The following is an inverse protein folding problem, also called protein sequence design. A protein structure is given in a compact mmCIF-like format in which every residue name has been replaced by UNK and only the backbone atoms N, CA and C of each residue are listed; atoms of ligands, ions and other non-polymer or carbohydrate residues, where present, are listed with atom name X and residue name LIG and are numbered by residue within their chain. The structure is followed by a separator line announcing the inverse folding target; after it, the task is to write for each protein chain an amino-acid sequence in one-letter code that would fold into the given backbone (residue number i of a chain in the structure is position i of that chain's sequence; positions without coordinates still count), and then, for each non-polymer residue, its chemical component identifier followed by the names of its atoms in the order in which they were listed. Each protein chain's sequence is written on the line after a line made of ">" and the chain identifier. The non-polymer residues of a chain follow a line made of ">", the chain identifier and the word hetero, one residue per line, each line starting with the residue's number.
data_IF_077549276108
#
_entry.id   IF_077549276108
#
_cell.length_a   1.000
_cell.length_b   1.000
_cell.length_c   1.000
_cell.angle_alpha   90.00
_cell.angle_beta   90.00
_cell.angle_gamma   90.00
#
_symmetry.space_group_name_H-M   'P 1'
#
loop_
_entity.id
_entity.type
_entity.pdbx_description
1 polymer ?
#
# COMPACT_ATOMS: atom_id res chain seq x y z
N UNK A 1 26.21 -8.55 19.92
CA UNK A 1 24.75 -8.42 19.29
C UNK A 1 24.01 -9.68 20.12
N UNK A 2 23.56 -9.05 21.05
CA UNK A 2 22.15 -9.87 22.22
C UNK A 2 20.97 -9.85 22.59
N UNK A 3 20.38 -8.66 21.47
CA UNK A 3 19.02 -8.25 22.61
C UNK A 3 17.75 -8.38 21.34
N UNK A 4 18.32 -8.70 19.99
CA UNK A 4 16.71 -8.54 19.29
C UNK A 4 15.74 -9.78 19.23
N UNK A 5 15.88 -11.22 19.89
CA UNK A 5 14.97 -11.52 19.68
C UNK A 5 13.74 -11.09 20.82
N UNK A 6 14.23 -9.95 21.66
CA UNK A 6 12.79 -9.24 22.53
C UNK A 6 12.27 -8.59 21.52
N UNK A 7 12.55 -7.59 20.94
CA UNK A 7 12.20 -6.35 20.21
C UNK A 7 10.92 -6.88 18.84
N UNK A 8 10.96 -7.93 18.59
CA UNK A 8 9.78 -8.89 17.61
C UNK A 8 8.76 -9.52 18.45
N UNK A 9 9.16 -9.73 19.64
CA UNK A 9 7.86 -10.67 20.63
C UNK A 9 7.32 -9.05 21.16
N UNK A 10 8.04 -7.58 20.91
CA UNK A 10 7.15 -6.41 21.39
C UNK A 10 6.30 -6.11 20.20
N UNK A 11 6.65 -5.86 18.85
CA UNK A 11 5.86 -5.85 17.90
C UNK A 11 5.00 -6.56 17.92
N UNK A 12 4.85 -8.02 18.32
CA UNK A 12 3.35 -8.38 18.59
C UNK A 12 3.10 -8.35 19.89
N UNK A 13 3.35 -8.03 20.53
CA UNK A 13 2.53 -7.50 21.44
C UNK A 13 1.62 -6.71 21.46
N UNK A 14 1.71 -5.65 21.12
CA UNK A 14 1.33 -4.10 20.72
C UNK A 14 0.24 -4.84 19.76
N UNK A 15 0.18 -6.12 19.07
CA UNK A 15 -1.20 -6.39 18.20
C UNK A 15 -2.80 -6.91 19.18
N UNK A 16 -2.09 -7.14 20.08
CA UNK A 16 -2.74 -8.05 21.05
C UNK A 16 -3.68 -6.88 22.33
N UNK A 17 -3.79 -6.13 22.02
CA UNK A 17 -4.66 -5.10 23.00
C UNK A 17 -5.10 -3.90 22.60
N UNK A 18 -5.27 -3.43 21.53
CA UNK A 18 -5.80 -2.54 20.81
C UNK A 18 -7.64 -3.51 20.27
N UNK A 19 -8.88 -3.46 20.85
CA UNK A 19 -10.23 -3.19 20.74
C UNK A 19 -10.51 -1.94 20.87
N UNK A 20 -11.23 -1.15 19.99
CA UNK A 20 -11.67 -0.09 20.44
C UNK A 20 -13.10 -0.05 20.60
N UNK A 21 -13.13 0.86 22.00
CA UNK A 21 -14.55 1.24 22.44
C UNK A 21 -14.89 2.96 21.87
N UNK A 22 -15.87 2.63 21.08
CA UNK A 22 -16.25 3.75 20.62
C UNK A 22 -16.59 5.26 20.94
N UNK A 23 -16.73 6.20 20.59
CA UNK A 23 -17.70 7.07 20.71
C UNK A 23 -17.19 8.38 19.82
N UNK A 24 -19.10 8.69 19.31
CA UNK A 24 -19.23 10.05 19.05
C UNK A 24 -18.54 11.04 17.54
N UNK A 25 -19.23 11.47 17.03
CA UNK A 25 -19.16 12.32 15.77
C UNK A 25 -19.78 13.97 16.26
N UNK A 26 -18.26 14.87 15.92
CA UNK A 26 -18.74 16.35 16.12
C UNK A 26 -19.00 16.54 14.35
N UNK A 27 -20.00 17.57 14.03
CA UNK A 27 -20.04 18.12 13.03
C UNK A 27 -19.50 19.16 12.53
N UNK A 28 -18.91 19.31 11.47
CA UNK A 28 -18.12 20.52 11.09
C UNK A 28 -18.37 20.75 9.34
N UNK A 29 -19.78 21.67 9.76
CA UNK A 29 -20.00 22.60 8.35
C UNK A 29 -18.59 23.55 7.75
N UNK A 30 -18.31 23.58 6.26
CA UNK A 30 -17.90 25.19 6.31
C UNK A 30 -18.04 25.47 4.76
N UNK A 31 -18.26 26.33 4.58
CA UNK A 31 -18.72 27.00 3.54
C UNK A 31 -17.90 27.15 2.17
N UNK A 32 -18.67 27.30 1.06
CA UNK A 32 -18.53 28.01 -0.07
C UNK A 32 -17.40 28.71 -0.46
N UNK A 33 -16.96 28.78 -1.13
CA UNK A 33 -16.00 30.02 -1.76
C UNK A 33 -16.12 29.96 -3.30
N UNK A 34 -16.47 30.66 -3.63
CA UNK A 34 -16.40 31.19 -5.57
C UNK A 34 -15.74 32.61 -5.79
N UNK A 35 -15.11 31.93 -6.76
CA UNK A 35 -14.44 33.18 -7.91
C UNK A 35 -13.07 33.10 -8.29
N UNK A 36 -12.70 32.29 -9.16
CA UNK A 36 -11.65 31.83 -10.16
C UNK A 36 -11.70 34.11 -10.59
N UNK A 37 -10.12 34.59 -10.08
CA UNK A 37 -9.54 35.79 -10.63
C UNK A 37 -8.47 35.49 -11.50
N UNK A 38 -8.74 35.52 -13.12
CA UNK A 38 -7.94 35.23 -13.70
C UNK A 38 -6.74 36.44 -13.45
N UNK A 39 -5.62 36.50 -12.34
CA UNK A 39 -4.31 37.49 -12.65
C UNK A 39 -3.49 36.38 -13.27
N UNK A 40 -2.84 37.00 -14.74
CA UNK A 40 -1.93 37.20 -15.00
C UNK A 40 -0.46 37.21 -14.41
N UNK A 41 -0.21 35.68 -14.02
CA UNK A 41 1.16 35.64 -13.27
C UNK A 41 1.70 34.78 -13.96
N UNK A 42 3.06 34.86 -14.36
CA UNK A 42 4.02 34.00 -15.15
C UNK A 42 4.01 32.90 -15.20
N UNK A 43 3.16 32.11 -15.87
CA UNK A 43 2.19 31.10 -15.12
C UNK A 43 3.68 29.76 -15.02
N UNK A 44 3.23 28.98 -13.71
CA UNK A 44 4.27 27.86 -13.07
C UNK A 44 3.78 26.94 -14.34
N UNK A 45 5.03 26.78 -15.48
CA UNK A 45 5.18 26.04 -16.41
C UNK A 45 5.36 24.27 -16.04
N UNK A 46 4.76 24.37 -14.65
CA UNK A 46 4.81 22.69 -14.06
C UNK A 46 3.96 22.12 -13.53
N UNK A 47 3.66 20.97 -13.05
CA UNK A 47 2.39 20.34 -12.49
C UNK A 47 2.49 20.64 -10.93
N UNK A 48 1.23 20.40 -10.59
CA UNK A 48 1.20 20.94 -8.94
C UNK A 48 2.13 20.85 -7.96
N UNK A 49 2.83 19.26 -8.00
CA UNK A 49 3.51 18.44 -7.36
C UNK A 49 4.83 19.44 -7.62
N UNK A 50 5.37 19.89 -8.42
CA UNK A 50 6.40 20.54 -9.34
C UNK A 50 7.71 19.76 -9.61
N UNK A 51 6.98 18.18 -9.91
CA UNK A 51 8.20 17.43 -10.94
C UNK A 51 8.44 17.32 -11.82
N UNK A 52 7.34 17.55 -12.53
CA UNK A 52 7.50 17.66 -14.31
C UNK A 52 6.92 19.08 -14.73
N UNK A 53 7.44 19.61 -15.96
CA UNK A 53 7.21 20.78 -16.64
C UNK A 53 5.90 20.25 -17.68
N UNK A 54 5.08 20.80 -17.98
CA UNK A 54 3.73 20.54 -18.73
C UNK A 54 4.29 20.26 -20.11
N UNK A 55 5.49 20.90 -20.38
CA UNK A 55 6.00 20.67 -21.71
C UNK A 55 6.36 18.98 -21.60
N UNK A 56 6.81 18.63 -20.16
CA UNK A 56 7.13 17.10 -20.79
C UNK A 56 5.93 16.15 -20.22
N UNK A 57 4.52 16.81 -19.80
CA UNK A 57 3.49 15.64 -19.94
C UNK A 57 2.71 16.09 -21.29
N UNK A 58 3.15 15.42 -22.61
CA UNK A 58 2.80 15.64 -23.91
C UNK A 58 1.38 14.68 -24.57
N UNK A 59 1.51 13.43 -23.47
CA UNK A 59 0.27 12.77 -23.82
C UNK A 59 -0.96 13.03 -22.94
N UNK A 60 -2.33 12.86 -24.32
CA UNK A 60 -3.35 13.71 -23.45
C UNK A 60 -4.30 12.08 -23.47
N UNK A 61 -4.97 11.85 -22.47
CA UNK A 61 -5.66 10.73 -22.11
C UNK A 61 -7.08 11.59 -21.42
N UNK A 62 -7.92 11.00 -21.83
CA UNK A 62 -9.53 11.46 -20.98
C UNK A 62 -9.87 9.88 -20.59
N UNK A 63 -10.34 10.64 -19.19
CA UNK A 63 -10.88 9.51 -17.98
C UNK A 63 -12.73 9.76 -17.59
N UNK A 64 -13.52 9.48 -18.57
CA UNK A 64 -14.81 10.16 -17.91
C UNK A 64 -15.16 11.31 -17.74
N UNK A 65 -14.71 11.70 -18.69
CA UNK A 65 -14.96 13.09 -19.11
C UNK A 65 -13.25 14.25 -18.40
N UNK A 66 -12.90 13.62 -17.35
CA UNK A 66 -11.46 13.83 -17.31
C UNK A 66 -10.41 13.90 -17.87
N UNK A 67 -9.74 15.12 -18.37
CA UNK A 67 -9.03 14.99 -19.35
C UNK A 67 -7.49 15.43 -18.63
N UNK A 68 -6.17 14.20 -19.10
CA UNK A 68 -5.45 14.46 -18.31
C UNK A 68 -4.04 14.96 -19.31
N UNK A 69 -2.91 15.25 -18.76
CA UNK A 69 -1.61 15.63 -19.37
C UNK A 69 -1.05 14.40 -18.92
N UNK A 70 -0.24 13.50 -19.59
CA UNK A 70 0.11 12.28 -19.33
C UNK A 70 1.85 12.41 -19.76
N UNK A 71 2.56 11.62 -18.88
CA UNK A 71 4.03 11.18 -19.01
C UNK A 71 3.77 10.43 -20.64
N UNK A 72 5.19 10.64 -21.33
CA UNK A 72 5.28 9.53 -22.70
C UNK A 72 5.47 8.03 -22.17
N UNK A 73 4.95 7.13 -22.30
CA UNK A 73 4.77 5.82 -22.03
C UNK A 73 6.02 5.06 -21.84
N UNK A 74 7.01 5.53 -22.17
CA UNK A 74 8.64 5.13 -21.57
C UNK A 74 8.50 5.35 -19.96
N UNK A 75 8.46 6.43 -19.53
CA UNK A 75 8.47 7.62 -18.41
C UNK A 75 7.52 7.08 -17.01
N UNK A 76 7.41 5.60 -16.15
CA UNK A 76 6.43 5.23 -15.68
C UNK A 76 7.18 5.65 -14.34
N UNK A 77 6.31 5.98 -13.19
CA UNK A 77 6.32 5.96 -12.02
C UNK A 77 6.72 4.88 -11.21
N UNK A 78 5.69 3.92 -11.89
CA UNK A 78 5.99 2.45 -11.32
C UNK A 78 5.91 1.63 -11.95
N UNK A 79 6.70 0.16 -11.69
CA UNK A 79 5.71 -0.75 -13.07
C UNK A 79 5.10 -1.73 -11.86
N UNK A 80 4.27 -2.70 -11.96
CA UNK A 80 4.08 -4.50 -11.44
C UNK A 80 3.71 -5.07 -12.59
N UNK A 81 3.92 -6.49 -12.22
CA UNK A 81 3.26 -7.75 -12.62
C UNK A 81 1.98 -7.08 -13.48
N UNK A 82 1.43 -6.63 -13.46
CA UNK A 82 -0.29 -6.30 -14.40
C UNK A 82 -0.32 -4.90 -15.09
N UNK A 83 0.73 -4.18 -15.01
CA UNK A 83 1.28 -2.82 -16.19
C UNK A 83 2.33 -1.96 -15.18
N UNK A 84 1.94 -0.67 -15.77
CA UNK A 84 3.04 0.70 -15.43
C UNK A 84 1.61 1.30 -14.83
N UNK A 85 2.41 2.31 -13.91
CA UNK A 85 1.59 3.94 -13.19
C UNK A 85 2.70 4.53 -13.60
N UNK A 86 1.81 5.70 -14.61
CA UNK A 86 2.44 7.15 -14.54
C UNK A 86 1.83 8.16 -14.32
N UNK A 87 2.60 9.53 -13.63
CA UNK A 87 2.48 10.71 -13.67
C UNK A 87 1.00 11.41 -14.35
N UNK A 88 0.30 12.01 -14.21
CA UNK A 88 -1.36 12.24 -15.04
C UNK A 88 -0.89 13.79 -14.02
N UNK A 89 -1.37 14.44 -15.20
CA UNK A 89 -2.01 15.95 -14.59
C UNK A 89 -3.73 16.73 -15.26
N UNK A 90 -4.07 17.20 -13.99
CA UNK A 90 -5.47 17.99 -15.21
C UNK A 90 -5.09 19.36 -14.99
N UNK A 91 -4.95 19.65 -16.37
CA UNK A 91 -4.52 21.36 -16.43
C UNK A 91 -5.58 22.61 -15.30
N UNK A 92 -7.15 21.85 -15.90
CA UNK A 92 -8.16 22.45 -15.30
C UNK A 92 -8.31 22.47 -13.99
N UNK A 93 -7.72 21.71 -13.01
CA UNK A 93 -8.44 21.29 -11.85
C UNK A 93 -6.61 21.48 -10.97
N UNK A 94 -5.68 21.90 -11.85
CA UNK A 94 -4.77 22.34 -11.46
C UNK A 94 -4.20 20.92 -10.49
N UNK A 95 -4.61 19.96 -10.33
CA UNK A 95 -4.21 18.56 -9.93
C UNK A 95 -3.50 17.25 -10.34
N UNK A 96 -2.45 16.95 -9.79
CA UNK A 96 -1.72 15.89 -9.95
C UNK A 96 -2.65 14.40 -9.25
N UNK A 97 -2.06 13.52 -10.25
CA UNK A 97 -2.63 12.21 -10.17
C UNK A 97 -1.83 11.16 -10.48
N UNK A 98 -2.19 9.80 -10.24
CA UNK A 98 -1.64 8.54 -10.62
C UNK A 98 -1.97 8.07 -11.42
N UNK A 99 -2.10 7.88 -12.70
CA UNK A 99 -2.52 6.62 -13.81
C UNK A 99 -2.25 5.57 -13.68
N UNK A 100 -2.96 4.39 -13.37
CA UNK A 100 -2.42 2.82 -13.23
C UNK A 100 -3.45 2.56 -14.79
N UNK A 101 -2.09 1.66 -15.76
CA UNK A 101 -2.67 1.41 -16.74
C UNK A 101 -2.32 -0.24 -16.71
N UNK A 102 -3.74 -0.88 -16.33
CA UNK A 102 -3.21 -2.73 -16.54
C UNK A 102 -3.43 -3.41 -17.68
N UNK A 103 -3.13 -4.37 -17.63
CA UNK A 103 -3.51 -5.19 -19.60
C UNK A 103 -4.42 -6.32 -18.57
N UNK A 104 -5.00 -6.26 -19.40
CA UNK A 104 -6.58 -7.41 -19.90
C UNK A 104 -6.15 -8.66 -20.44
N UNK A 105 -5.36 -8.76 -21.42
CA UNK A 105 -5.11 -9.84 -22.27
C UNK A 105 -5.61 -11.54 -22.28
N UNK A 106 -5.86 -11.73 -20.59
CA UNK A 106 -6.04 -12.78 -20.85
C UNK A 106 -7.24 -12.75 -19.21
N UNK A 107 -7.86 -14.37 -19.00
CA UNK A 107 -9.12 -13.93 -18.42
C UNK A 107 -8.20 -14.01 -16.32
N UNK A 108 -7.21 -14.66 -16.43
CA UNK A 108 -6.47 -14.55 -14.94
C UNK A 108 -6.27 -12.94 -14.42
N UNK A 109 -5.56 -12.08 -15.87
CA UNK A 109 -5.26 -10.97 -15.32
C UNK A 109 -6.94 -10.01 -15.04
N UNK A 110 -7.49 -9.86 -15.91
CA UNK A 110 -9.19 -9.56 -16.24
C UNK A 110 -9.66 -9.50 -14.65
N UNK A 111 -9.58 -10.89 -14.42
CA UNK A 111 -10.30 -11.19 -12.79
C UNK A 111 -9.33 -10.23 -11.80
N UNK A 112 -7.79 -10.33 -11.90
CA UNK A 112 -7.40 -9.88 -10.91
C UNK A 112 -7.63 -7.91 -10.67
N UNK A 113 -7.71 -7.64 -11.96
CA UNK A 113 -7.76 -5.84 -12.62
C UNK A 113 -8.90 -5.83 -12.16
N UNK A 114 -10.09 -6.93 -12.36
CA UNK A 114 -11.50 -6.41 -11.78
C UNK A 114 -11.81 -6.69 -10.51
N UNK A 115 -10.96 -7.29 -9.95
CA UNK A 115 -11.01 -7.28 -7.99
C UNK A 115 -10.59 -6.15 -7.50
N UNK A 116 -9.74 -5.14 -7.98
CA UNK A 116 -8.87 -4.41 -7.57
C UNK A 116 -10.30 -3.20 -8.02
N UNK A 117 -10.77 -3.17 -9.01
CA UNK A 117 -11.84 -2.31 -9.06
C UNK A 117 -13.32 -2.38 -8.08
N UNK A 118 -13.51 -3.32 -8.05
CA UNK A 118 -14.02 -3.92 -6.86
C UNK A 118 -13.84 -3.15 -5.30
N UNK A 119 -13.02 -3.87 -5.74
CA UNK A 119 -12.32 -2.80 -4.17
C UNK A 119 -11.99 -1.43 -3.66
N UNK A 120 -11.36 -0.86 -5.07
CA UNK A 120 -11.76 0.36 -4.78
C UNK A 120 -13.08 1.26 -4.98
N UNK A 121 -13.71 0.68 -5.72
CA UNK A 121 -15.09 1.24 -5.68
C UNK A 121 -15.71 0.81 -4.56
N UNK A 122 -15.69 0.05 -3.91
CA UNK A 122 -16.38 -0.45 -2.46
C UNK A 122 -15.60 0.96 -1.75
N UNK A 123 -14.35 1.01 -1.23
CA UNK A 123 -13.79 2.01 -0.41
C UNK A 123 -14.17 3.50 -1.07
N UNK A 124 -14.43 3.70 -2.54
CA UNK A 124 -15.07 5.56 -2.85
C UNK A 124 -16.39 5.66 -1.84
N UNK A 125 -17.34 4.34 -1.53
CA UNK A 125 -18.45 4.39 -1.19
C UNK A 125 -18.52 5.06 0.12
N UNK A 126 -17.08 5.18 1.15
CA UNK A 126 -16.90 4.92 2.57
C UNK A 126 -16.69 6.80 2.37
N UNK A 127 -16.94 6.58 4.14
CA UNK A 127 -16.56 8.55 4.30
C UNK A 127 -15.01 8.69 4.58
N UNK A 128 -14.83 9.86 4.43
CA UNK A 128 -13.14 10.13 4.46
C UNK A 128 -12.10 9.54 5.65
N UNK A 129 -12.58 9.28 6.42
CA UNK A 129 -11.90 8.61 7.85
C UNK A 129 -12.01 7.66 7.67
N UNK A 130 -12.65 6.40 7.26
CA UNK A 130 -13.43 5.12 7.14
C UNK A 130 -11.83 4.87 5.77
N UNK A 131 -11.87 5.87 5.02
CA UNK A 131 -10.54 5.18 3.99
C UNK A 131 -9.65 6.30 3.96
N UNK A 132 -9.04 6.87 5.55
CA UNK A 132 -8.38 8.08 5.05
C UNK A 132 -6.72 7.16 4.78
N UNK A 133 -6.17 5.81 4.99
CA UNK A 133 -5.49 5.40 4.52
C UNK A 133 -5.59 4.70 3.50
N UNK A 134 -6.26 4.49 2.64
CA UNK A 134 -6.33 3.89 1.48
C UNK A 134 -5.87 4.79 0.54
N UNK A 135 -5.30 4.37 -1.03
CA UNK A 135 -5.58 5.52 -1.86
C UNK A 135 -6.91 5.52 -2.72
N UNK A 136 -7.35 6.54 -2.83
CA UNK A 136 -8.67 6.82 -3.69
C UNK A 136 -8.81 6.58 -5.14
N UNK A 137 -9.59 6.25 -5.60
CA UNK A 137 -9.62 6.17 -6.72
C UNK A 137 -10.96 7.16 -7.51
N UNK A 138 -10.25 8.25 -8.42
CA UNK A 138 -11.04 9.29 -9.01
C UNK A 138 -11.92 8.77 -10.26
N UNK A 139 -11.49 8.08 -11.11
CA UNK A 139 -12.12 7.37 -12.04
C UNK A 139 -11.49 6.46 -12.86
N UNK A 140 -12.35 5.34 -13.79
CA UNK A 140 -11.60 4.36 -14.33
C UNK A 140 -12.42 4.49 -15.83
N UNK A 141 -11.59 3.43 -16.50
CA UNK A 141 -11.88 3.76 -17.96
C UNK A 141 -11.25 1.92 -18.32
N UNK A 142 -12.32 0.98 -18.84
CA UNK A 142 -12.15 -0.11 -19.79
C UNK A 142 -12.20 0.58 -21.12
N UNK A 143 -10.63 -0.41 -21.76
CA UNK A 143 -10.24 -0.10 -23.42
C UNK A 143 -10.43 -1.44 -23.57
N UNK A 144 -11.07 -1.42 -24.18
CA UNK A 144 -12.03 -3.13 -25.30
C UNK A 144 -10.95 -3.48 -26.07
N UNK A 145 -10.43 -2.17 -27.22
CA UNK A 145 -9.56 -2.66 -28.27
C UNK A 145 -8.35 -2.43 -28.19
N UNK A 146 -8.43 -1.90 -26.79
CA UNK A 146 -6.62 -2.06 -26.26
C UNK A 146 -6.30 -3.04 -25.65
N UNK A 147 -7.39 -3.78 -24.71
CA UNK A 147 -7.21 -5.09 -23.81
C UNK A 147 -6.64 -3.77 -22.59
N UNK A 148 -7.05 -2.64 -22.13
CA UNK A 148 -6.57 -1.98 -21.11
C UNK A 148 -7.82 -1.68 -20.07
N UNK A 149 -6.97 -1.77 -18.91
CA UNK A 149 -7.81 -0.58 -18.10
C UNK A 149 -6.93 -0.02 -17.36
N UNK A 150 -7.84 1.50 -17.42
CA UNK A 150 -7.57 2.83 -17.14
C UNK A 150 -7.57 3.20 -15.29
N UNK A 151 -6.82 3.26 -14.56
CA UNK A 151 -7.06 3.86 -13.07
C UNK A 151 -6.60 5.32 -12.79
N UNK A 152 -7.40 6.31 -12.36
CA UNK A 152 -7.06 7.70 -12.10
C UNK A 152 -7.25 7.52 -10.78
N UNK A 153 -5.54 7.51 -9.97
CA UNK A 153 -5.94 7.57 -8.43
C UNK A 153 -5.39 8.97 -8.23
N UNK A 154 -5.42 8.84 -6.63
CA UNK A 154 -5.02 9.63 -5.99
C UNK A 154 -3.29 9.83 -6.49
N UNK A 155 -2.43 11.26 -6.28
CA UNK A 155 -1.06 10.70 -6.11
C UNK A 155 -0.37 10.41 -4.69
N UNK A 156 -0.02 9.44 -4.31
CA UNK A 156 0.81 9.27 -3.29
C UNK A 156 2.49 9.69 -3.52
N UNK A 157 3.84 9.29 -2.45
CA UNK A 157 4.71 9.77 -2.38
C UNK A 157 5.91 8.65 -2.82
N UNK A 158 6.29 8.40 -1.82
CA UNK A 158 7.45 7.18 -2.58
C UNK A 158 6.92 5.92 -1.60
N UNK A 159 7.31 5.08 -1.95
CA UNK A 159 7.08 3.61 -1.42
C UNK A 159 7.95 3.98 -0.03
N UNK A 160 7.11 2.49 1.08
CA UNK A 160 8.08 2.76 2.23
C UNK A 160 9.44 2.27 2.02
N UNK A 161 10.04 1.63 1.25
CA UNK A 161 10.94 1.35 0.66
C UNK A 161 12.25 2.31 0.21
N UNK A 162 11.78 3.10 -0.79
CA UNK A 162 12.32 4.20 -1.32
C UNK A 162 12.39 5.02 -0.49
N UNK A 163 11.02 5.60 0.44
CA UNK A 163 11.26 6.64 1.36
C UNK A 163 12.25 6.25 2.63
N UNK A 164 12.50 5.05 3.04
CA UNK A 164 13.48 4.80 4.29
C UNK A 164 14.70 5.23 3.84
N UNK A 165 15.24 4.12 2.40
CA UNK A 165 16.40 3.83 1.87
C UNK A 165 16.58 5.31 1.60
N UNK A 166 16.08 6.41 1.06
CA UNK A 166 16.03 7.70 0.87
C UNK A 166 16.62 8.47 1.97
N UNK A 167 16.00 8.28 3.34
CA UNK A 167 16.06 9.08 4.75
C UNK A 167 17.59 8.33 5.44
N UNK A 168 17.93 7.19 4.94
CA UNK A 168 18.96 6.49 5.44
C UNK A 168 20.54 7.32 5.04
N UNK A 169 20.25 7.55 3.64
CA UNK A 169 21.41 7.90 2.78
C UNK A 169 21.78 9.50 3.10
N UNK A 170 20.68 10.03 3.13
CA UNK A 170 20.28 11.27 3.66
C UNK A 170 21.62 11.54 4.45
N UNK A 171 20.90 10.98 5.72
CA UNK A 171 21.62 11.20 6.72
C UNK A 171 22.89 10.60 7.50
N UNK A 172 23.11 9.68 6.57
CA UNK A 172 24.84 9.10 6.23
C UNK A 172 25.95 10.07 5.76
N UNK A 173 25.00 10.89 4.67
CA UNK A 173 26.22 12.40 4.23
C UNK A 173 26.25 13.19 5.11
N UNK A 174 25.49 13.19 6.83
CA UNK A 174 25.57 14.04 7.37
C UNK A 174 26.68 13.38 8.53
N UNK A 175 27.48 13.84 8.94
CA UNK A 175 28.64 13.21 10.07
C UNK A 175 27.98 13.21 11.27
N UNK A 176 26.93 12.57 11.50
CA UNK A 176 26.28 12.68 12.80
C UNK A 176 26.25 10.98 13.75
N UNK A 177 26.75 11.15 14.92
CA UNK A 177 26.99 9.90 15.81
C UNK A 177 25.89 9.83 16.23
N UNK A 178 24.65 10.00 16.36
CA UNK A 178 23.02 10.11 16.66
C UNK A 178 22.56 8.67 15.76
N UNK A 179 23.16 8.20 14.99
CA UNK A 179 22.35 7.85 13.83
C UNK A 179 21.72 6.50 14.00
N UNK A 180 21.84 5.84 14.91
CA UNK A 180 21.28 4.39 15.29
C UNK A 180 19.78 4.58 15.85
N UNK A 181 19.72 5.43 16.77
CA UNK A 181 18.57 5.54 17.39
C UNK A 181 17.52 6.18 16.66
N UNK A 182 17.83 7.13 15.89
CA UNK A 182 17.44 8.18 14.82
C UNK A 182 16.43 7.14 13.72
N UNK A 183 17.82 6.57 13.33
CA UNK A 183 16.40 5.05 12.15
C UNK A 183 15.86 4.12 13.16
N UNK A 184 15.63 4.00 14.32
CA UNK A 184 14.76 3.02 15.26
C UNK A 184 13.75 3.65 14.99
N UNK A 185 13.82 4.69 15.42
CA UNK A 185 12.86 5.99 15.49
C UNK A 185 12.14 6.40 14.44
N UNK A 186 12.52 6.55 12.96
CA UNK A 186 11.82 6.45 11.96
C UNK A 186 11.42 5.29 11.25
N UNK A 187 12.03 3.78 11.27
CA UNK A 187 11.46 2.67 11.01
C UNK A 187 10.14 2.48 12.20
N UNK A 188 10.18 2.70 13.01
CA UNK A 188 9.10 2.64 13.78
C UNK A 188 7.93 3.74 14.24
N UNK A 189 8.09 4.87 13.01
CA UNK A 189 7.15 5.98 13.00
C UNK A 189 6.59 4.94 11.27
N UNK A 190 7.32 4.94 10.31
CA UNK A 190 7.01 4.18 9.37
C UNK A 190 5.96 3.29 9.62
N UNK A 191 6.52 2.05 10.09
CA UNK A 191 5.57 0.87 10.63
C UNK A 191 4.67 1.46 11.13
N UNK A 192 4.17 2.02 12.47
CA UNK A 192 2.93 2.66 12.68
C UNK A 192 1.77 3.71 11.85
N UNK A 193 2.67 3.92 10.52
CA UNK A 193 1.63 4.38 9.75
C UNK A 193 1.18 3.13 8.53
N UNK A 194 1.98 2.35 8.70
CA UNK A 194 1.52 0.98 7.63
C UNK A 194 0.13 0.04 8.67
N UNK A 195 0.75 0.28 9.83
CA UNK A 195 0.14 -0.88 10.96
C UNK A 195 -1.53 0.16 10.74
N UNK A 196 -1.59 1.14 10.56
CA UNK A 196 -2.73 2.06 10.31
C UNK A 196 -3.75 1.91 9.75
N UNK A 197 -2.34 2.03 8.20
CA UNK A 197 -3.31 1.71 6.98
C UNK A 197 -4.07 -0.14 6.53
N UNK A 198 -3.21 -1.02 7.50
CA UNK A 198 -3.49 -2.24 7.35
C UNK A 198 -4.67 -2.55 8.52
N UNK A 199 -4.59 -2.23 9.84
CA UNK A 199 -5.56 -1.78 10.76
C UNK A 199 -6.97 -1.55 9.97
N UNK A 200 -7.14 -0.34 9.55
CA UNK A 200 -8.49 0.31 8.80
C UNK A 200 -8.85 -0.90 7.46
N UNK A 201 -8.08 -1.26 6.36
CA UNK A 201 -8.16 -2.22 5.51
C UNK A 201 -8.84 -3.20 6.15
N UNK A 202 -8.16 -3.96 7.23
CA UNK A 202 -9.09 -5.40 8.31
C UNK A 202 -10.04 -4.68 8.49
N UNK A 203 -10.85 -3.69 8.74
CA UNK A 203 -12.24 -3.93 8.54
C UNK A 203 -13.11 -3.99 7.94
N UNK A 204 -12.60 -4.31 6.54
CA UNK A 204 -13.34 -4.49 5.28
C UNK A 204 -12.63 -6.57 4.76
N UNK A 205 -11.72 -6.20 4.93
CA UNK A 205 -11.09 -7.10 4.06
C UNK A 205 -9.46 -7.79 4.44
N UNK A 206 -9.12 -8.38 3.31
CA UNK A 206 -7.89 -9.35 3.67
C UNK A 206 -6.94 -8.82 2.08
N UNK A 207 -5.89 -8.02 2.41
CA UNK A 207 -4.95 -7.01 1.13
C UNK A 207 -3.81 -8.46 0.29
N UNK A 208 -3.49 -9.54 0.96
CA UNK A 208 -2.89 -10.58 0.83
C UNK A 208 -1.68 -10.15 0.10
N UNK A 209 -1.21 -9.07 -0.44
CA UNK A 209 -0.08 -8.44 -0.89
C UNK A 209 1.07 -7.43 0.02
N UNK A 210 1.12 -7.90 1.24
CA UNK A 210 1.55 -6.55 2.40
C UNK A 210 3.32 -6.84 2.25
N UNK A 211 3.03 -5.66 1.74
CA UNK A 211 4.88 -5.52 1.69
C UNK A 211 5.35 -4.30 1.25
N UNK A 212 6.08 -3.41 1.48
CA UNK A 212 6.99 -2.21 1.23
C UNK A 212 6.75 -1.35 0.62
N UNK A 213 6.39 -1.78 -1.08
CA UNK A 213 6.21 -1.47 -2.19
C UNK A 213 4.71 -1.01 -1.98
N UNK A 214 3.83 -1.91 -1.55
CA UNK A 214 2.24 -1.52 -1.41
C UNK A 214 2.02 -0.67 -0.60
N UNK A 215 2.92 0.24 0.40
CA UNK A 215 2.83 1.10 1.08
C UNK A 215 2.98 2.48 0.50
N UNK A 216 2.52 3.07 0.17
CA UNK A 216 2.93 5.07 -0.55
C UNK A 216 2.68 5.98 1.18
N UNK A 217 4.01 6.76 0.93
CA UNK A 217 3.96 7.92 1.79
C UNK A 217 2.55 8.86 1.48
N UNK A 218 1.48 9.43 2.57
CA UNK A 218 1.08 10.25 2.08
C UNK A 218 1.28 12.06 1.56
N UNK A 219 0.79 12.02 0.57
CA UNK A 219 0.89 13.80 -0.08
C UNK A 219 -0.10 14.26 0.77
N UNK A 220 -0.08 15.51 1.23
CA UNK A 220 -0.73 16.32 1.74
C UNK A 220 -1.54 17.42 0.48
N UNK A 221 -2.60 18.10 0.52
CA UNK A 221 -3.29 18.12 -0.91
C UNK A 221 -2.42 19.70 -1.60
N UNK A 222 -1.61 20.04 -0.89
CA UNK A 222 -0.46 21.27 -1.40
C UNK A 222 1.06 20.99 -0.98
N UNK A 223 1.27 19.37 -0.95
CA UNK A 223 2.81 19.70 -0.93
C UNK A 223 3.10 18.35 -2.00
N UNK A 224 4.14 18.50 -2.16
CA UNK A 224 4.97 17.24 -3.67
C UNK A 224 5.54 16.26 -2.57
N UNK A 225 6.49 16.61 -1.55
CA UNK A 225 6.96 16.34 -0.43
C UNK A 225 5.88 15.92 0.97
N UNK A 226 6.12 15.14 1.63
CA UNK A 226 5.91 15.26 3.33
C UNK A 226 6.31 16.37 4.16
N UNK A 227 5.35 17.36 4.63
CA UNK A 227 6.07 18.28 5.98
C UNK A 227 7.24 17.11 6.13
N UNK A 228 8.31 17.68 6.31
CA UNK A 228 9.32 16.94 7.04
C UNK A 228 8.49 16.91 8.44
N UNK A 229 8.37 15.72 9.53
CA UNK A 229 7.63 16.04 10.50
C UNK A 229 9.00 16.56 11.27
N UNK A 230 8.25 17.87 11.97
CA UNK A 230 9.38 18.74 13.21
C UNK A 230 9.62 16.96 14.22
N UNK A 231 10.89 16.83 14.30
CA UNK A 231 11.56 15.75 14.85
C UNK A 231 10.57 15.40 15.98
N UNK A 232 9.37 15.24 16.35
CA UNK A 232 8.37 14.95 16.87
C UNK A 232 8.19 13.21 16.87
N UNK A 233 7.74 13.06 18.12
CA UNK A 233 7.62 11.01 17.55
C UNK A 233 5.96 10.76 16.64
N UNK A 234 5.69 11.81 15.99
CA UNK A 234 4.68 11.19 14.79
C UNK A 234 4.39 10.76 13.86
N UNK A 235 3.61 9.77 13.58
CA UNK A 235 3.51 8.96 12.98
C UNK A 235 3.64 9.48 11.28
N UNK A 236 3.99 8.81 10.74
CA UNK A 236 4.25 8.93 9.42
C UNK A 236 2.62 8.68 8.20
N UNK A 237 2.48 9.29 7.72
CA UNK A 237 1.16 8.97 6.73
C UNK A 237 1.09 7.98 5.91
N UNK A 238 0.61 7.26 5.66
CA UNK A 238 0.48 6.19 4.88
C UNK A 238 -0.92 5.92 3.68
N UNK A 239 -0.88 5.64 2.76
CA UNK A 239 -2.10 5.24 1.74
C UNK A 239 -1.43 3.51 1.38
N UNK A 240 -2.22 2.92 1.43
CA UNK A 240 -2.15 1.45 1.03
C UNK A 240 -2.96 1.12 -0.45
N UNK A 241 -2.20 0.44 -1.27
CA UNK A 241 -2.54 0.28 -2.76
C UNK A 241 -1.87 -1.12 -3.11
N UNK A 242 -2.58 -1.24 -3.96
CA UNK A 242 -2.40 -2.84 -4.94
C UNK A 242 -3.54 -3.76 -4.46
N UNK A 243 -4.77 -3.55 -5.05
CA UNK A 243 -5.46 -4.49 -4.32
C UNK A 243 -6.24 -6.04 -5.01
N UNK A 244 -4.94 -5.91 -6.57
CA UNK A 244 -5.51 -7.13 -7.42
C UNK A 244 -5.71 -8.46 -6.95
N UNK A 245 -5.41 -8.87 -5.99
CA UNK A 245 -5.44 -10.19 -4.77
C UNK A 245 -6.01 -9.93 -3.85
N UNK A 246 -6.45 -8.67 -3.53
CA UNK A 246 -7.18 -8.72 -1.94
C UNK A 246 -8.64 -9.05 -2.40
N UNK A 247 -9.17 -9.45 -1.10
CA UNK A 247 -10.64 -9.87 -0.52
C UNK A 247 -11.58 -9.17 0.34
N UNK A 248 -12.58 -8.70 -0.40
CA UNK A 248 -13.49 -7.54 0.83
C UNK A 248 -14.53 -8.62 1.72
N UNK A 249 -14.83 -8.67 2.70
CA UNK A 249 -15.89 -9.33 3.64
C UNK A 249 -15.75 -11.13 3.33
N UNK A 250 -14.41 -11.25 3.87
CA UNK A 250 -13.87 -12.89 3.51
C UNK A 250 -13.55 -13.56 5.07
N UNK A 251 -14.13 -13.13 5.91
CA UNK A 251 -14.08 -13.98 7.33
C UNK A 251 -13.99 -15.47 6.74
N UNK A 252 -12.93 -16.59 6.95
CA UNK A 252 -13.54 -17.57 6.62
C UNK A 252 -14.23 -18.79 5.14
N UNK A 253 -13.83 -17.47 4.21
CA UNK A 253 -13.72 -18.34 2.83
C UNK A 253 -12.87 -18.94 2.22
N UNK A 254 -13.12 -20.13 1.60
CA UNK A 254 -12.17 -20.79 0.48
C UNK A 254 -11.89 -20.03 -0.31
N UNK A 255 -10.46 -18.93 -0.60
CA UNK A 255 -10.28 -18.27 -1.52
C UNK A 255 -9.27 -19.30 -2.76
N UNK A 256 -9.78 -18.74 -3.65
CA UNK A 256 -8.62 -19.77 -5.19
C UNK A 256 -7.24 -19.10 -4.94
N UNK A 257 -6.49 -19.80 -4.72
CA UNK A 257 -4.85 -19.34 -4.43
C UNK A 257 -3.98 -19.13 -6.01
N UNK A 258 -5.27 -19.53 -6.72
CA UNK A 258 -4.29 -19.47 -8.04
C UNK A 258 -3.66 -18.45 -8.74
N UNK A 259 -4.44 -17.32 -7.95
CA UNK A 259 -4.30 -15.60 -8.20
C UNK A 259 -3.22 -15.50 -7.39
N UNK A 260 -2.57 -15.39 -6.35
CA UNK A 260 -1.34 -15.34 -5.62
C UNK A 260 -0.03 -15.17 -6.00
N UNK A 261 0.49 -14.02 -6.19
CA UNK A 261 1.89 -14.13 -6.88
C UNK A 261 3.07 -15.16 -6.04
N UNK A 262 4.23 -15.35 -6.57
CA UNK A 262 5.14 -16.10 -6.32
C UNK A 262 5.46 -15.72 -5.45
N UNK A 263 5.57 -14.92 -3.62
CA UNK A 263 6.28 -14.59 -2.95
C UNK A 263 6.20 -15.41 -1.45
N UNK A 264 6.68 -14.76 -0.82
CA UNK A 264 6.79 -15.13 0.98
C UNK A 264 5.35 -15.21 1.21
N UNK A 265 4.62 -16.13 1.34
CA UNK A 265 3.17 -16.02 1.98
C UNK A 265 3.12 -16.79 2.68
N UNK A 266 2.39 -16.03 3.87
CA UNK A 266 1.78 -16.97 5.34
C UNK A 266 1.52 -18.50 5.32
N UNK A 267 2.01 -18.92 6.23
CA UNK A 267 2.47 -20.55 6.24
C UNK A 267 0.60 -21.14 5.97
N UNK A 268 -0.49 -20.40 6.56
CA UNK A 268 -1.70 -21.12 6.16
C UNK A 268 -2.50 -20.83 4.61
N UNK A 269 -1.54 -20.18 3.87
CA UNK A 269 -1.77 -20.21 1.88
C UNK A 269 -1.18 -21.19 1.22
N UNK A 270 -0.69 -22.06 1.85
CA UNK A 270 0.16 -23.13 1.48
C UNK A 270 -0.42 -24.54 1.03
N UNK A 271 -1.82 -24.72 2.03
CA UNK A 271 -2.51 -25.33 2.07
C UNK A 271 -3.28 -25.94 0.97
N UNK A 272 -3.68 -27.06 0.58
CA UNK A 272 -4.89 -27.24 -0.33
C UNK A 272 -6.34 -26.63 -0.68
N UNK A 273 -6.45 -26.12 0.70
CA UNK A 273 -8.05 -25.56 1.27
C UNK A 273 -7.56 -24.64 2.59
N UNK A 274 -6.97 -23.24 2.05
CA UNK A 274 -6.64 -22.34 3.10
C UNK A 274 -7.55 -21.40 3.69
N UNK A 275 -7.82 -21.76 5.02
CA UNK A 275 -9.01 -20.81 5.66
C UNK A 275 -8.31 -19.40 5.33
N UNK A 276 -8.21 -18.47 4.67
CA UNK A 276 -7.51 -17.36 4.82
C UNK A 276 -8.39 -16.16 6.08
N UNK A 277 -7.52 -15.58 6.60
CA UNK A 277 -7.59 -14.53 7.91
C UNK A 277 -6.78 -13.27 7.68
N UNK A 278 -7.16 -12.60 8.15
CA UNK A 278 -6.30 -11.26 8.32
C UNK A 278 -5.03 -11.44 9.03
N UNK A 279 -4.68 -12.60 9.49
CA UNK A 279 -3.86 -12.98 10.31
C UNK A 279 -2.28 -13.39 8.81
N UNK A 280 -3.03 -13.65 8.05
CA UNK A 280 -1.93 -13.79 7.00
C UNK A 280 -1.27 -12.35 6.36
N UNK A 281 -1.51 -11.43 6.30
CA UNK A 281 -1.69 -9.53 6.19
C UNK A 281 -0.40 -9.24 7.86
N UNK A 282 -0.87 -9.60 8.80
CA UNK A 282 0.04 -9.41 9.88
C UNK A 282 1.43 -10.33 9.56
N UNK A 283 1.46 -11.47 9.47
CA UNK A 283 2.74 -12.80 9.16
C UNK A 283 3.64 -11.61 7.80
N UNK A 284 2.57 -11.44 6.86
CA UNK A 284 3.84 -10.81 5.71
C UNK A 284 4.06 -9.20 6.20
N UNK A 285 3.16 -8.26 7.44
CA UNK A 285 4.00 -7.16 7.46
C UNK A 285 4.84 -7.36 8.50
N UNK A 286 5.03 -8.63 9.51
CA UNK A 286 6.31 -9.03 10.07
C UNK A 286 7.48 -9.32 9.08
N UNK A 287 7.37 -9.88 8.19
CA UNK A 287 7.85 -9.94 7.06
C UNK A 287 8.61 -8.39 6.55
N UNK A 288 7.92 -8.07 6.25
CA UNK A 288 7.95 -6.33 5.72
C UNK A 288 8.57 -5.32 6.36
N UNK A 289 8.83 -5.53 7.76
CA UNK A 289 9.23 -5.11 8.87
C UNK A 289 10.90 -5.37 9.20
N UNK A 290 11.20 -7.10 9.15
CA UNK A 290 11.98 -7.49 8.90
C UNK A 290 12.96 -6.99 7.77
N UNK A 291 12.51 -6.76 6.79
CA UNK A 291 12.42 -6.71 5.43
C UNK A 291 13.33 -5.49 5.35
N UNK A 292 12.82 -3.88 5.84
CA UNK A 292 13.13 -2.75 6.27
C UNK A 292 14.69 -2.18 6.55
N UNK A 293 14.48 -3.54 7.73
CA UNK A 293 16.08 -3.76 8.68
C UNK A 293 16.80 -4.35 8.33
N UNK A 294 16.63 -5.15 7.43
CA UNK A 294 17.85 -5.93 6.78
C UNK A 294 18.16 -5.90 5.29
N UNK A 295 19.11 -6.35 4.84
CA UNK A 295 19.09 -6.67 3.57
C UNK A 295 18.13 -7.85 2.78
N UNK A 296 17.73 -7.49 1.80
CA UNK A 296 16.76 -8.64 1.41
C UNK A 296 17.20 -10.28 0.73
N UNK A 297 18.47 -10.42 0.60
CA UNK A 297 19.11 -11.36 0.63
C UNK A 297 18.80 -12.66 1.98
N UNK A 298 18.99 -11.59 3.27
CA UNK A 298 18.90 -12.40 3.93
C UNK A 298 17.38 -12.82 5.06
N UNK A 299 16.40 -11.85 4.02
CA UNK A 299 14.93 -12.05 4.77
C UNK A 299 14.76 -13.58 4.09
N UNK A 300 14.85 -13.43 3.00
CA UNK A 300 14.53 -14.33 2.01
C UNK A 300 15.25 -15.81 2.27
N UNK A 301 16.53 -16.08 2.94
CA UNK A 301 17.37 -17.29 3.36
C UNK A 301 16.77 -17.30 4.67
N UNK A 302 16.23 -16.08 5.60
CA UNK A 302 15.74 -16.33 7.03
C UNK A 302 14.81 -17.01 6.61
N UNK A 303 13.36 -16.24 5.66
CA UNK A 303 11.70 -17.19 5.34
C UNK A 303 12.34 -18.44 5.23
N UNK A 304 13.15 -18.99 3.81
CA UNK A 304 13.19 -20.34 3.69
C UNK A 304 13.72 -21.12 4.80
N UNK A 305 14.60 -20.46 5.82
CA UNK A 305 15.03 -21.68 6.95
C UNK A 305 13.68 -21.56 8.07
N UNK A 306 12.82 -20.40 8.03
CA UNK A 306 11.60 -21.26 8.60
C UNK A 306 10.54 -22.17 7.96
N UNK A 307 10.86 -21.99 6.58
CA UNK A 307 9.87 -22.95 5.95
C UNK A 307 10.47 -24.47 5.94
N UNK A 308 12.05 -24.30 5.45
CA UNK A 308 12.42 -25.69 5.90
C UNK A 308 12.76 -26.31 7.22
N UNK A 309 12.61 -25.66 7.93
CA UNK A 309 13.29 -25.79 9.71
C UNK A 309 12.10 -26.06 10.70
N UNK A 310 11.29 -25.45 10.39
CA UNK A 310 10.13 -25.21 11.33
C UNK A 310 8.62 -26.18 10.48
N UNK A 311 8.03 -25.29 9.82
CA UNK A 311 6.81 -25.65 9.30
C UNK A 311 6.64 -27.15 8.73
N UNK A 312 7.77 -26.99 7.40
CA UNK A 312 7.43 -28.34 6.75
C UNK A 312 7.63 -29.53 7.04
N UNK A 313 8.22 -29.90 8.19
CA UNK A 313 8.33 -30.75 9.22
C UNK A 313 7.30 -31.27 9.51
N UNK A 314 6.50 -29.75 10.01
CA UNK A 314 5.59 -30.06 11.21
C UNK A 314 4.24 -30.18 10.07
N UNK A 315 3.94 -29.83 8.55
CA UNK A 315 2.68 -29.60 8.26
C UNK A 315 3.24 -31.33 6.97
N UNK A 316 4.53 -31.69 7.06
CA UNK A 316 4.29 -33.06 6.69
C UNK A 316 4.06 -34.63 7.21
N UNK A 317 4.21 -34.01 8.99
CA UNK A 317 3.51 -35.24 10.02
C UNK A 317 1.95 -35.13 10.20
N UNK A 318 1.77 -36.05 9.66
CA UNK A 318 0.16 -36.41 9.18
C UNK A 318 -0.70 -36.71 10.96
N UNK A 319 0.14 -36.97 11.72
CA UNK A 319 -0.51 -36.99 13.19
C UNK A 319 -0.82 -35.76 13.87
N UNK A 320 -0.16 -34.72 13.55
CA UNK A 320 -0.60 -33.22 13.93
C UNK A 320 -1.34 -32.37 13.18
N UNK A 321 -1.94 -32.68 11.77
CA UNK A 321 -2.90 -32.59 10.91
C UNK A 321 -4.04 -32.49 11.58
N UNK A 322 -4.50 -34.08 12.70
CA UNK A 322 -5.67 -34.35 13.30
C UNK A 322 -5.71 -33.50 14.18
N UNK A 323 -4.65 -32.99 14.46
CA UNK A 323 -5.00 -32.06 16.67
C UNK A 323 -5.29 -30.79 15.67
N UNK A 324 -4.75 -30.54 14.76
CA UNK A 324 -4.84 -28.74 14.48
C UNK A 324 -6.46 -28.78 13.56
N UNK A 325 -6.94 -29.87 13.00
CA UNK A 325 -8.47 -29.97 12.46
C UNK A 325 -9.21 -29.96 13.95
N UNK A 326 -8.81 -30.79 15.03
CA UNK A 326 -9.56 -30.55 16.94
C UNK A 326 -9.25 -29.54 16.91
N UNK A 327 -8.77 -28.61 16.78
CA UNK A 327 -8.19 -27.29 17.80
C UNK A 327 -9.21 -26.39 16.63
N UNK A 328 -9.47 -26.25 15.36
CA UNK A 328 -10.20 -25.20 14.51
C UNK A 328 -11.26 -25.87 14.87
N UNK A 329 -12.22 -26.92 15.13
CA UNK A 329 -13.33 -27.61 15.10
C UNK A 329 -13.61 -26.65 16.49
N UNK A 330 -13.11 -26.12 17.36
CA UNK A 330 -13.68 -25.92 18.43
C UNK A 330 -13.84 -24.16 18.56
N UNK A 331 -15.58 -24.09 17.91
CA UNK A 331 -16.09 -22.39 17.92
C UNK A 331 -16.19 -22.18 19.09
#
# INVERSE_FOLDING_TARGET
>A
MKIWPLFILQVFSLFALYLPQGTLAGCFQSKHISEIATTSHGGQNRCHCQQFTIRELREQININQIELNVQPLHNNIGFGGFGGVKHAFNLHQNKCYALKISQIHYEGRKNAVQRELAVLNYFNTLNVQQRSHIIKMHAWREDSEDNKMYFLLELGGKSLKNYYRQKIVERNGENNRDSPRMEEQLLLNILKGAAQALQQFHQHGIHLDVKEDNFLIALNEHQSEPSPGRESNETIPVKLIDFNISVINSEGHDANTEFMADGIKAPELLYEHPIITTKADVFSFGLMTFGLFSNEDYVKSYYEGIMNNMLLPYMNNTNYNTRLDQLIKVK
#
